data_IF_147094098190
#
_entry.id   IF_147094098190
#
_cell.length_a   1.000
_cell.length_b   1.000
_cell.length_c   1.000
_cell.angle_alpha   90.00
_cell.angle_beta   90.00
_cell.angle_gamma   90.00
#
_symmetry.space_group_name_H-M   'P 1'
#
loop_
_entity.id
_entity.type
_entity.pdbx_description
1 polymer ?
#
# COMPACT_ATOMS: atom_id res chain seq x y z
N UNK A 1 -4.00 1.97 15.18
CA UNK A 1 -3.56 1.19 16.57
C UNK A 1 -2.39 0.51 17.00
N UNK A 2 -1.86 0.30 16.10
CA UNK A 2 -1.11 -0.71 15.76
C UNK A 2 0.54 -0.88 16.30
N UNK A 3 0.82 0.77 16.64
CA UNK A 3 1.83 1.62 17.01
C UNK A 3 1.90 1.33 18.27
N UNK A 4 1.28 1.48 19.68
CA UNK A 4 1.65 1.36 20.67
C UNK A 4 1.58 -0.31 22.11
N UNK A 5 1.53 -1.27 21.21
CA UNK A 5 1.51 -2.35 21.88
C UNK A 5 3.08 -2.35 21.64
N UNK A 6 3.87 -2.11 20.69
CA UNK A 6 5.58 -2.83 20.55
C UNK A 6 6.19 -2.01 21.26
N UNK A 7 5.82 -0.45 22.03
CA UNK A 7 6.45 0.39 22.68
C UNK A 7 6.49 -0.19 24.21
N UNK A 8 5.48 -1.01 24.53
CA UNK A 8 5.05 -1.20 25.96
C UNK A 8 5.84 -2.11 26.27
N UNK A 9 6.63 -3.08 25.53
CA UNK A 9 7.27 -4.07 25.71
C UNK A 9 8.58 -3.62 26.15
N UNK A 10 9.07 -2.82 25.90
CA UNK A 10 10.54 -2.18 26.35
C UNK A 10 10.56 -1.36 27.57
N UNK A 11 9.31 -0.99 27.95
CA UNK A 11 9.08 -0.26 29.44
C UNK A 11 8.98 -0.95 30.26
N UNK A 12 8.31 -2.12 29.86
CA UNK A 12 8.08 -3.75 31.05
C UNK A 12 9.38 -3.96 31.56
N UNK A 13 10.13 -4.08 30.83
CA UNK A 13 11.95 -4.90 31.24
C UNK A 13 12.85 -4.10 31.91
N UNK A 14 12.58 -2.89 32.33
CA UNK A 14 13.60 -2.42 32.92
C UNK A 14 12.64 -2.16 34.57
N UNK A 15 11.35 -2.71 34.99
CA UNK A 15 10.76 -2.61 35.96
C UNK A 15 10.29 -3.40 36.81
N UNK A 16 10.89 -4.63 36.18
CA UNK A 16 10.10 -5.90 36.74
C UNK A 16 11.28 -7.18 36.86
N UNK A 17 12.74 -7.15 36.36
CA UNK A 17 13.42 -7.64 36.12
C UNK A 17 13.12 -9.59 35.60
N UNK A 18 14.29 -9.59 34.61
CA UNK A 18 14.02 -10.90 33.54
C UNK A 18 13.20 -11.96 33.70
N UNK A 19 11.83 -11.46 34.24
CA UNK A 19 10.66 -12.27 33.70
C UNK A 19 10.39 -12.41 32.36
N UNK A 20 10.83 -13.15 31.65
CA UNK A 20 10.29 -13.44 30.44
C UNK A 20 8.61 -14.33 30.45
N UNK A 21 8.21 -13.47 30.56
CA UNK A 21 6.23 -13.57 30.58
C UNK A 21 6.24 -14.50 28.75
N UNK A 22 6.87 -15.49 28.96
CA UNK A 22 6.13 -16.62 28.02
C UNK A 22 4.59 -16.44 27.92
N UNK A 23 4.31 -15.32 27.09
CA UNK A 23 2.60 -15.61 26.42
C UNK A 23 3.17 -16.79 25.58
N UNK A 24 2.68 -18.08 25.74
CA UNK A 24 2.56 -18.97 24.91
C UNK A 24 1.36 -18.68 24.05
N UNK A 25 1.25 -17.45 23.17
CA UNK A 25 0.09 -17.46 22.08
C UNK A 25 0.51 -18.75 20.94
N UNK A 26 -0.18 -19.15 20.79
CA UNK A 26 0.21 -20.08 19.85
C UNK A 26 -0.61 -19.18 18.18
N UNK A 27 0.72 -18.32 18.11
CA UNK A 27 0.53 -17.57 16.49
C UNK A 27 1.10 -18.56 15.40
N UNK A 28 -0.26 -18.42 14.65
CA UNK A 28 -0.60 -19.60 13.62
C UNK A 28 -0.37 -18.89 11.85
N UNK A 29 -0.43 -17.06 12.47
CA UNK A 29 -0.31 -16.45 11.17
C UNK A 29 0.11 -15.13 11.55
N UNK A 30 0.97 -14.86 10.14
CA UNK A 30 1.70 -13.39 10.71
C UNK A 30 1.53 -12.76 9.54
N UNK A 31 0.61 -11.38 9.18
CA UNK A 31 0.90 -10.29 8.23
C UNK A 31 1.37 -9.48 8.18
N UNK A 32 2.42 -8.80 7.33
CA UNK A 32 3.46 -7.90 7.77
C UNK A 32 3.22 -6.97 6.67
N UNK A 33 2.96 -5.91 7.23
CA UNK A 33 3.41 -4.31 6.39
C UNK A 33 5.03 -4.35 5.86
N UNK A 34 4.90 -3.56 5.00
CA UNK A 34 6.54 -3.63 4.00
C UNK A 34 7.12 -1.96 4.48
N UNK A 35 6.69 -1.14 4.05
CA UNK A 35 6.95 0.11 4.01
C UNK A 35 7.57 0.57 5.52
N UNK A 36 8.19 1.27 5.86
CA UNK A 36 8.88 1.71 7.12
C UNK A 36 8.33 0.94 8.43
N UNK A 37 7.96 -0.70 8.29
CA UNK A 37 7.77 -1.31 9.18
C UNK A 37 8.60 -2.57 8.83
N UNK A 38 8.64 -3.80 7.62
CA UNK A 38 9.63 -4.70 7.69
C UNK A 38 10.70 -4.33 6.87
N UNK A 39 10.93 -3.26 5.47
CA UNK A 39 11.88 -2.94 5.13
C UNK A 39 12.56 -1.81 5.85
N UNK A 40 14.25 -1.48 5.24
CA UNK A 40 14.87 -0.62 6.22
C UNK A 40 14.35 0.71 5.57
N UNK A 41 15.04 2.07 5.80
CA UNK A 41 15.21 3.33 5.34
C UNK A 41 15.18 3.11 3.43
N UNK A 42 15.97 2.22 3.27
CA UNK A 42 16.10 2.09 1.26
C UNK A 42 15.51 1.18 0.43
N UNK A 43 14.13 1.02 1.07
CA UNK A 43 13.14 -0.32 0.71
C UNK A 43 13.88 -1.79 0.84
N UNK A 44 14.18 -2.30 1.69
CA UNK A 44 15.19 -3.20 1.26
C UNK A 44 14.98 -4.42 2.77
N UNK A 45 14.83 -5.61 2.44
CA UNK A 45 14.71 -6.46 3.72
C UNK A 45 16.34 -6.89 4.30
N UNK A 46 16.35 -6.41 5.32
CA UNK A 46 17.78 -6.77 6.18
C UNK A 46 17.76 -8.26 6.13
N UNK A 47 18.93 -8.69 6.59
CA UNK A 47 19.21 -9.90 6.51
C UNK A 47 18.84 -10.19 8.10
N UNK A 48 19.04 -9.95 9.44
CA UNK A 48 18.73 -9.96 10.46
C UNK A 48 16.69 -10.28 10.42
N UNK A 49 16.05 -9.22 9.14
CA UNK A 49 14.51 -9.57 9.53
C UNK A 49 14.42 -10.64 8.73
N UNK A 50 14.94 -10.50 7.21
CA UNK A 50 15.00 -12.30 6.63
C UNK A 50 15.63 -13.46 7.65
N UNK A 51 16.22 -13.77 7.89
CA UNK A 51 16.47 -14.60 9.38
C UNK A 51 15.03 -15.07 9.90
N UNK A 52 14.62 -14.26 10.76
CA UNK A 52 13.70 -14.13 11.39
C UNK A 52 12.36 -14.48 10.69
N UNK A 53 12.15 -14.26 9.55
CA UNK A 53 11.15 -14.73 8.93
C UNK A 53 11.29 -16.04 8.86
N UNK A 54 12.37 -16.42 7.97
CA UNK A 54 12.80 -18.18 7.75
C UNK A 54 12.54 -18.76 8.91
N UNK A 55 13.62 -17.94 10.30
CA UNK A 55 13.06 -18.74 11.74
C UNK A 55 11.44 -18.98 11.76
N UNK A 56 10.66 -18.28 11.93
CA UNK A 56 9.21 -17.97 11.97
C UNK A 56 8.07 -19.14 11.57
N UNK A 57 8.57 -19.38 9.92
CA UNK A 57 8.38 -20.20 8.63
C UNK A 57 8.73 -21.43 9.46
N UNK A 58 9.83 -21.62 9.90
CA UNK A 58 10.23 -23.03 9.97
C UNK A 58 9.96 -23.65 11.62
N UNK A 59 9.22 -22.78 12.08
CA UNK A 59 8.53 -23.13 13.23
C UNK A 59 6.79 -23.42 13.38
N UNK A 60 6.41 -23.23 11.49
CA UNK A 60 5.28 -23.35 11.14
C UNK A 60 4.18 -22.49 11.68
N UNK A 61 4.81 -21.17 11.54
CA UNK A 61 4.27 -19.79 11.47
C UNK A 61 3.66 -19.32 9.88
N UNK A 62 2.79 -19.35 9.49
CA UNK A 62 2.27 -18.39 7.74
C UNK A 62 2.54 -17.12 8.08
N UNK A 63 3.60 -16.84 7.39
CA UNK A 63 4.25 -15.41 7.25
C UNK A 63 3.00 -15.16 5.84
N UNK A 64 2.81 -13.79 5.46
CA UNK A 64 1.85 -13.35 4.08
C UNK A 64 2.00 -11.54 4.48
N UNK A 65 2.43 -11.31 3.13
CA UNK A 65 2.55 -9.78 2.82
C UNK A 65 1.04 -8.90 3.33
N UNK A 66 1.72 -7.80 3.42
CA UNK A 66 0.05 -7.20 3.23
C UNK A 66 0.65 -5.54 3.51
N UNK A 67 0.34 -4.64 2.19
CA UNK A 67 1.23 -3.86 1.42
C UNK A 67 0.07 -2.74 1.21
N UNK A 68 0.15 -1.52 1.00
CA UNK A 68 -0.45 -0.74 -0.27
C UNK A 68 -0.03 -1.03 -1.49
N UNK A 69 1.37 -1.21 -1.85
CA UNK A 69 2.01 -1.45 -2.74
C UNK A 69 1.32 -2.53 -3.91
N UNK A 70 1.27 -2.01 -5.29
CA UNK A 70 0.83 -3.09 -6.41
C UNK A 70 1.59 -4.34 -6.58
N UNK A 71 1.00 -5.80 -6.99
CA UNK A 71 1.77 -7.13 -6.97
C UNK A 71 3.61 -6.74 -7.49
N UNK A 72 3.06 -6.73 -8.74
CA UNK A 72 4.18 -6.41 -9.40
C UNK A 72 5.32 -5.31 -8.89
N UNK A 73 5.18 -4.54 -7.87
CA UNK A 73 5.88 -3.28 -7.13
C UNK A 73 6.13 -3.80 -5.76
N UNK A 74 6.40 -5.19 -5.57
CA UNK A 74 6.88 -5.88 -4.05
C UNK A 74 8.38 -5.94 -4.19
N UNK A 75 8.97 -5.74 -3.25
CA UNK A 75 10.35 -5.96 -3.30
C UNK A 75 10.87 -7.57 -3.20
N UNK A 76 11.71 -7.80 -4.56
CA UNK A 76 12.26 -9.16 -4.61
C UNK A 76 12.92 -9.69 -3.39
N UNK A 77 13.33 -9.48 -2.52
CA UNK A 77 14.10 -9.40 -1.76
C UNK A 77 13.17 -9.94 -0.30
N UNK A 78 11.38 -9.75 -0.58
CA UNK A 78 10.80 -10.02 0.66
C UNK A 78 10.21 -11.13 0.05
N UNK A 79 9.51 -11.41 -1.57
CA UNK A 79 8.91 -12.62 -2.27
C UNK A 79 9.78 -13.46 -2.42
N UNK A 80 11.04 -13.47 -2.54
CA UNK A 80 12.06 -14.45 -2.35
C UNK A 80 12.18 -15.25 -1.06
N UNK A 81 11.43 -15.01 -0.31
CA UNK A 81 12.18 -15.59 0.91
C UNK A 81 11.42 -16.25 0.86
N UNK A 82 11.84 -17.95 1.23
CA UNK A 82 10.79 -19.29 1.39
C UNK A 82 10.11 -19.17 2.25
N UNK A 83 8.80 -19.81 1.72
CA UNK A 83 8.03 -20.21 2.48
C UNK A 83 6.80 -18.88 2.72
N UNK A 84 7.51 -17.82 2.24
CA UNK A 84 6.22 -16.17 1.85
C UNK A 84 5.35 -16.86 0.52
N UNK A 85 4.19 -17.14 0.65
CA UNK A 85 3.45 -18.02 0.04
C UNK A 85 2.64 -16.60 -0.83
N UNK A 86 1.87 -15.76 -0.31
CA UNK A 86 0.29 -14.96 -0.09
C UNK A 86 0.94 -13.81 0.26
N UNK A 87 0.01 -12.64 -0.56
CA UNK A 87 0.32 -11.22 -0.58
C UNK A 87 -0.35 -10.78 -0.94
N UNK A 88 -1.33 -9.83 -0.07
CA UNK A 88 -2.36 -8.96 0.06
C UNK A 88 -1.52 -7.48 -0.51
N UNK A 89 -2.34 -7.05 -1.23
CA UNK A 89 -2.22 -5.67 -2.24
C UNK A 89 -3.02 -4.71 -2.29
N UNK A 90 -2.36 -3.82 -3.15
CA UNK A 90 -3.14 -2.47 -3.22
C UNK A 90 -4.12 -2.51 -2.09
N UNK A 91 -3.45 -2.05 -0.73
CA UNK A 91 -4.50 -1.95 0.17
C UNK A 91 -5.27 -2.58 0.68
N UNK A 92 -5.85 -4.10 0.42
CA UNK A 92 -6.82 -5.35 0.79
C UNK A 92 -7.76 -5.17 -0.60
N UNK A 93 -6.87 -4.70 -1.79
CA UNK A 93 -8.02 -5.04 -2.88
C UNK A 93 -7.72 -6.22 -3.61
N UNK A 94 -6.45 -6.41 -3.36
CA UNK A 94 -6.37 -8.00 -3.93
C UNK A 94 -5.43 -8.73 -3.39
N UNK A 95 -5.50 -9.99 -3.19
CA UNK A 95 -4.80 -11.37 -2.74
C UNK A 95 -4.63 -12.11 -3.24
N UNK A 96 -3.14 -12.29 -3.50
CA UNK A 96 -2.08 -13.07 -4.63
C UNK A 96 -1.73 -14.43 -4.00
N UNK A 97 -1.50 -15.49 -4.70
CA UNK A 97 -0.43 -16.60 -4.52
C UNK A 97 0.61 -16.20 -5.01
N UNK A 98 2.20 -15.97 -4.81
CA UNK A 98 3.05 -15.34 -5.50
C UNK A 98 3.40 -16.24 -6.22
N UNK A 99 3.58 -17.31 -6.21
CA UNK A 99 4.26 -18.35 -6.82
C UNK A 99 2.88 -18.82 -8.05
N UNK A 100 3.49 -18.02 -9.38
CA UNK A 100 2.74 -18.06 -10.89
C UNK A 100 1.69 -17.05 -10.87
N UNK A 101 1.78 -15.64 -9.79
CA UNK A 101 1.32 -14.45 -9.40
C UNK A 101 0.08 -14.75 -9.53
N UNK A 102 -1.02 -15.67 -9.23
CA UNK A 102 -1.84 -15.98 -9.28
C UNK A 102 -3.26 -14.98 -8.27
N UNK A 103 -3.63 -14.21 -8.75
CA UNK A 103 -4.80 -13.25 -8.32
C UNK A 103 -5.59 -14.10 -7.70
N UNK A 104 -6.16 -14.78 -6.66
CA UNK A 104 -7.08 -15.69 -6.09
C UNK A 104 -8.42 -14.35 -5.06
N UNK A 105 -8.05 -13.22 -5.48
CA UNK A 105 -9.12 -12.39 -5.10
C UNK A 105 -9.12 -10.85 -5.45
N UNK A 106 -9.72 -10.51 -5.48
CA UNK A 106 -10.00 -9.10 -5.88
C UNK A 106 -11.31 -8.49 -5.61
N UNK A 107 -10.97 -7.29 -5.34
CA UNK A 107 -12.18 -6.07 -4.78
C UNK A 107 -12.27 -4.87 -5.24
N UNK A 108 -13.06 -5.15 -6.64
CA UNK A 108 -12.61 -3.39 -7.36
C UNK A 108 -13.74 -2.42 -7.48
N UNK A 109 -13.02 -1.41 -7.64
CA UNK A 109 -14.13 -0.36 -7.38
C UNK A 109 -15.08 -0.72 -7.96
N UNK A 110 -16.37 0.16 -7.83
CA UNK A 110 -17.20 0.07 -8.63
C UNK A 110 -17.43 1.29 -9.80
N UNK A 111 -17.56 0.99 -11.08
CA UNK A 111 -17.83 2.23 -12.01
C UNK A 111 -17.83 3.28 -11.79
N UNK A 112 -19.28 3.29 -11.15
CA UNK A 112 -20.25 4.34 -10.44
C UNK A 112 -19.01 5.80 -9.44
N UNK A 113 -18.53 4.38 -8.53
CA UNK A 113 -17.51 5.40 -7.34
C UNK A 113 -16.04 5.89 -8.29
N UNK A 114 -15.81 5.28 -9.30
CA UNK A 114 -14.84 5.52 -10.24
C UNK A 114 -14.69 7.46 -11.07
N UNK A 115 -16.24 6.78 -11.59
CA UNK A 115 -16.96 8.20 -12.18
C UNK A 115 -16.85 9.55 -11.22
N UNK A 116 -17.46 8.72 -10.05
CA UNK A 116 -17.65 10.05 -9.07
C UNK A 116 -16.58 10.79 -8.71
N UNK A 117 -15.39 10.16 -8.29
CA UNK A 117 -14.50 10.29 -7.61
C UNK A 117 -13.58 11.76 -8.83
N UNK A 118 -13.61 11.06 -10.03
CA UNK A 118 -13.00 11.82 -11.37
C UNK A 118 -13.76 13.17 -11.50
N UNK A 119 -15.25 13.32 -11.61
CA UNK A 119 -16.21 14.08 -11.26
C UNK A 119 -15.94 14.98 -10.17
N UNK A 120 -15.84 14.87 -9.05
CA UNK A 120 -15.61 15.45 -7.87
C UNK A 120 -14.18 16.10 -8.05
N UNK A 121 -13.14 15.82 -8.92
CA UNK A 121 -11.86 16.46 -8.36
C UNK A 121 -11.11 17.13 -9.56
N UNK A 122 -12.25 17.08 -10.82
CA UNK A 122 -11.85 17.65 -11.83
C UNK A 122 -11.29 18.84 -11.98
N UNK A 123 -11.71 19.80 -10.87
CA UNK A 123 -11.56 20.92 -11.14
C UNK A 123 -9.86 21.26 -9.83
N UNK A 124 -9.63 20.09 -9.76
CA UNK A 124 -8.89 20.39 -8.86
C UNK A 124 -7.43 20.39 -9.36
N UNK A 125 -6.21 20.77 -8.52
CA UNK A 125 -4.34 20.78 -9.39
C UNK A 125 -4.48 19.26 -8.32
N UNK A 126 -4.91 18.13 -9.23
CA UNK A 126 -4.10 16.60 -8.59
C UNK A 126 -4.14 15.91 -9.72
N UNK A 127 -3.20 14.68 -9.41
CA UNK A 127 -3.23 13.51 -10.90
C UNK A 127 -3.13 12.48 -10.24
N UNK A 128 -3.49 11.55 -11.02
CA UNK A 128 -3.40 9.95 -10.00
C UNK A 128 -2.98 8.86 -10.25
N UNK A 129 -3.01 7.93 -9.26
CA UNK A 129 -2.23 6.37 -9.59
C UNK A 129 -3.44 5.80 -9.92
N UNK A 130 -3.37 4.67 -10.65
CA UNK A 130 -4.21 3.51 -11.12
C UNK A 130 -3.73 2.26 -10.74
N UNK A 131 -4.19 0.96 -9.75
CA UNK A 131 -3.93 -0.15 -9.73
C UNK A 131 -4.67 -1.37 -10.23
N UNK A 132 -4.65 -1.81 -11.08
CA UNK A 132 -5.12 -2.86 -11.79
C UNK A 132 -4.09 -4.21 -12.17
N UNK A 133 -5.11 -5.41 -11.57
CA UNK A 133 -4.71 -6.39 -11.57
C UNK A 133 -2.66 -6.70 -11.13
N UNK A 134 -2.60 -6.19 -10.45
CA UNK A 134 -1.36 -6.23 -9.76
C UNK A 134 -0.47 -5.24 -10.45
N UNK A 135 -0.47 -4.39 -11.81
CA UNK A 135 0.04 -3.15 -12.32
C UNK A 135 -0.22 -1.74 -11.68
N UNK A 136 0.36 -0.77 -11.27
CA UNK A 136 0.53 0.28 -11.32
C UNK A 136 0.63 1.54 -12.58
N UNK A 137 -0.11 2.25 -12.65
CA UNK A 137 0.42 3.27 -13.41
C UNK A 137 0.15 4.71 -12.67
N UNK A 138 0.63 5.84 -13.47
CA UNK A 138 0.44 7.26 -13.41
C UNK A 138 0.94 8.26 -14.32
N UNK A 139 0.30 9.62 -14.16
CA UNK A 139 0.72 9.95 -15.27
C UNK A 139 2.20 10.70 -15.72
N UNK A 140 2.46 10.60 -16.88
CA UNK A 140 3.23 11.33 -17.99
C UNK A 140 3.48 12.92 -16.78
N UNK A 141 2.52 13.54 -16.88
CA UNK A 141 2.38 14.83 -16.42
C UNK A 141 3.32 14.62 -14.86
N UNK A 142 2.89 14.21 -14.40
CA UNK A 142 2.85 14.10 -12.96
C UNK A 142 4.75 13.81 -12.57
N UNK A 143 5.43 13.09 -14.03
CA UNK A 143 6.60 12.57 -13.37
C UNK A 143 7.76 13.96 -14.10
N UNK A 144 6.82 14.25 -14.91
CA UNK A 144 7.54 15.58 -15.73
C UNK A 144 7.40 16.94 -14.74
N UNK A 145 6.38 17.33 -13.96
CA UNK A 145 5.95 18.14 -13.15
C UNK A 145 5.83 17.79 -11.32
N UNK A 146 6.54 17.22 -10.67
CA UNK A 146 6.48 16.75 -9.20
C UNK A 146 6.03 17.43 -8.57
N UNK A 147 6.58 18.89 -8.51
CA UNK A 147 6.43 20.03 -7.66
C UNK A 147 4.98 20.49 -7.58
N UNK A 148 3.90 20.64 -8.56
CA UNK A 148 2.62 20.59 -9.02
C UNK A 148 1.81 19.79 -7.80
N UNK A 149 2.52 18.66 -7.67
CA UNK A 149 1.32 17.75 -6.75
C UNK A 149 2.22 17.71 -5.58
N UNK A 150 3.24 18.32 -4.85
CA UNK A 150 4.01 18.24 -3.81
C UNK A 150 4.85 17.01 -3.67
N UNK A 151 4.84 16.61 -5.09
CA UNK A 151 5.83 15.11 -4.86
C UNK A 151 7.72 15.72 -3.99
N UNK A 152 7.73 14.75 -3.43
CA UNK A 152 9.66 14.90 -2.95
C UNK A 152 10.27 14.02 -3.91
N UNK A 153 11.79 14.07 -3.93
CA UNK A 153 12.61 13.45 -4.84
C UNK A 153 12.92 11.97 -4.48
N UNK A 154 12.26 11.69 -3.15
CA UNK A 154 11.94 9.28 -2.81
C UNK A 154 10.83 9.46 -3.63
N UNK A 155 9.89 9.73 -3.32
CA UNK A 155 8.21 9.51 -4.41
C UNK A 155 8.48 9.69 -5.55
N UNK A 156 9.16 10.27 -5.82
CA UNK A 156 9.24 10.63 -7.59
C UNK A 156 10.36 9.51 -8.48
N UNK A 157 11.17 9.32 -7.73
CA UNK A 157 11.99 8.12 -8.17
C UNK A 157 11.51 6.62 -7.81
N UNK A 158 10.33 6.55 -6.79
CA UNK A 158 9.70 5.21 -6.59
C UNK A 158 8.71 5.20 -7.77
N UNK A 159 7.70 6.61 -8.02
CA UNK A 159 6.95 6.28 -9.34
C UNK A 159 7.48 6.13 -10.41
N UNK A 160 8.74 6.24 -10.81
CA UNK A 160 9.56 6.36 -11.98
C UNK A 160 9.95 5.13 -11.84
N UNK A 161 10.26 4.33 -11.16
CA UNK A 161 10.61 3.11 -11.10
C UNK A 161 9.47 1.48 -11.01
N UNK A 162 8.52 2.15 -10.80
CA UNK A 162 7.59 0.87 -10.39
C UNK A 162 6.26 1.69 -11.71
N UNK A 163 6.09 2.59 -12.00
CA UNK A 163 4.78 3.08 -12.51
C UNK A 163 5.19 3.07 -14.21
N UNK A 164 3.78 2.31 -14.52
CA UNK A 164 3.89 2.42 -16.02
C UNK A 164 2.72 3.64 -16.80
N UNK A 165 3.96 4.66 -17.11
CA UNK A 165 3.71 5.58 -17.36
C UNK A 165 2.16 5.90 -18.60
N UNK A 166 0.89 6.84 -18.65
CA UNK A 166 -0.13 7.21 -19.78
C UNK A 166 0.07 8.39 -19.57
N UNK A 167 -0.01 8.98 -20.80
CA UNK A 167 -0.06 10.43 -21.13
C UNK A 167 -1.13 11.18 -20.95
N UNK A 168 -2.42 10.47 -20.79
CA UNK A 168 -3.91 10.64 -20.50
C UNK A 168 -3.85 9.65 -19.27
N UNK A 169 -4.07 9.63 -17.99
CA UNK A 169 -4.51 8.97 -17.33
C UNK A 169 -6.07 8.83 -16.41
N UNK A 170 -6.78 10.14 -17.02
CA UNK A 170 -7.87 9.90 -16.71
C UNK A 170 -8.82 9.37 -17.64
N UNK A 171 -8.69 9.32 -18.77
CA UNK A 171 -8.92 8.67 -20.24
C UNK A 171 -8.74 6.85 -20.02
N UNK A 172 -7.50 6.86 -19.40
CA UNK A 172 -6.85 5.31 -18.81
C UNK A 172 -8.07 5.01 -18.10
N UNK A 173 -8.29 5.76 -16.80
CA UNK A 173 -8.87 5.18 -15.20
C UNK A 173 -10.52 4.88 -16.07
N UNK A 174 -10.50 5.51 -16.77
CA UNK A 174 -12.25 5.95 -17.70
C UNK A 174 -12.71 4.11 -18.16
N UNK A 175 -11.83 4.05 -19.13
CA UNK A 175 -11.32 3.05 -19.96
C UNK A 175 -11.13 2.09 -19.26
N UNK A 176 -11.11 1.71 -17.99
CA UNK A 176 -10.60 0.24 -16.88
C UNK A 176 -11.51 0.71 -16.37
N UNK A 177 -12.46 1.45 -16.00
CA UNK A 177 -13.13 1.82 -14.51
C UNK A 177 -13.86 1.04 -14.00
N UNK A 178 -14.45 -1.00 -14.87
CA UNK A 178 -14.69 -1.58 -13.79
C UNK A 178 -13.52 -2.89 -13.32
N UNK A 179 -12.49 -2.50 -13.65
CA UNK A 179 -11.37 -3.21 -13.25
C UNK A 179 -10.06 -2.98 -11.98
N UNK A 180 -10.31 -1.45 -11.63
CA UNK A 180 -9.37 -1.24 -10.80
C UNK A 180 -9.43 -1.49 -9.52
N UNK A 181 -8.41 -2.19 -8.93
CA UNK A 181 -8.04 -2.87 -7.17
C UNK A 181 -8.01 -1.46 -6.65
N UNK A 182 -7.42 -0.05 -7.17
CA UNK A 182 -7.83 1.09 -6.59
C UNK A 182 -7.47 2.16 -7.17
N UNK A 183 -7.56 3.46 -6.50
CA UNK A 183 -6.89 4.44 -7.27
C UNK A 183 -6.20 5.87 -6.13
N UNK A 184 -5.16 6.22 -6.36
CA UNK A 184 -4.59 7.05 -5.68
C UNK A 184 -4.89 8.71 -6.38
N UNK A 185 -5.53 9.38 -5.38
CA UNK A 185 -4.75 10.85 -5.88
C UNK A 185 -3.73 11.20 -5.49
N UNK A 186 -3.19 11.91 -6.19
CA UNK A 186 -1.83 13.03 -5.33
C UNK A 186 -2.10 14.17 -5.78
N UNK A 187 -2.05 14.98 -4.57
CA UNK A 187 -2.32 16.20 -3.99
C UNK A 187 -1.41 16.54 -3.36
N UNK A 188 -1.22 17.84 -3.59
CA UNK A 188 0.42 18.86 -2.57
C UNK A 188 -0.31 19.03 -1.54
N UNK A 189 -1.78 19.77 -1.50
CA UNK A 189 -2.17 20.37 -0.15
C UNK A 189 -3.02 20.04 0.44
N UNK A 190 -2.84 19.62 1.64
CA UNK A 190 -3.45 19.02 2.79
C UNK A 190 -4.62 19.76 2.95
N UNK A 191 -5.03 20.70 2.94
CA UNK A 191 -6.31 21.19 2.59
C UNK A 191 -7.37 20.67 1.74
N UNK A 192 -6.55 21.22 0.80
CA UNK A 192 -7.34 20.63 -0.69
C UNK A 192 -7.51 18.95 -0.57
N UNK A 193 -6.82 18.29 -0.04
CA UNK A 193 -6.86 16.75 0.55
C UNK A 193 -8.28 16.49 1.57
N UNK A 194 -7.98 16.91 2.88
CA UNK A 194 -9.28 16.91 3.72
C UNK A 194 -10.40 17.43 2.76
N UNK A 195 -10.47 18.36 2.01
CA UNK A 195 -11.74 19.02 0.75
C UNK A 195 -12.29 18.11 0.13
N UNK A 196 -11.25 16.73 -0.60
CA UNK A 196 -11.67 16.14 -1.55
C UNK A 196 -11.88 14.83 -0.79
N UNK A 197 -11.68 14.51 0.11
CA UNK A 197 -11.84 13.29 1.34
C UNK A 197 -13.04 13.91 1.99
N UNK A 198 -13.86 14.63 1.82
CA UNK A 198 -14.95 14.61 2.85
C UNK A 198 -16.22 15.14 1.62
N UNK A 199 -15.92 15.47 0.33
CA UNK A 199 -16.67 15.64 -1.05
C UNK A 199 -16.92 14.17 -1.36
N UNK A 200 -15.70 13.48 -1.25
CA UNK A 200 -16.18 12.07 -1.37
C UNK A 200 -16.95 11.26 -0.39
N UNK A 201 -16.72 11.68 0.84
CA UNK A 201 -17.57 10.84 1.76
C UNK A 201 -18.92 11.24 1.46
N UNK A 202 -18.96 12.53 1.75
CA UNK A 202 -20.49 12.50 1.38
C UNK A 202 -21.06 12.54 -0.25
N UNK A 203 -20.68 11.90 -1.26
CA UNK A 203 -20.85 11.55 -2.34
C UNK A 203 -21.44 9.60 -2.49
N UNK A 204 -19.98 8.88 -2.08
CA UNK A 204 -20.77 7.53 -1.67
C UNK A 204 -19.81 7.26 -0.48
N UNK A 205 -20.64 5.67 -0.21
CA UNK A 205 -19.73 4.95 1.40
C UNK A 205 -19.55 3.74 0.45
N UNK A 206 -19.30 3.44 -0.45
CA UNK A 206 -18.65 2.37 -1.28
C UNK A 206 -17.18 2.41 -1.40
N UNK A 207 -16.66 3.50 -0.82
CA UNK A 207 -15.11 3.10 -0.71
C UNK A 207 -14.18 3.23 0.39
N UNK A 208 -13.50 2.48 0.68
CA UNK A 208 -12.28 3.04 1.62
C UNK A 208 -11.47 3.99 1.39
N UNK A 209 -11.08 4.92 2.27
CA UNK A 209 -10.03 5.91 1.94
C UNK A 209 -9.59 6.18 3.02
N UNK A 210 -7.54 6.06 3.17
CA UNK A 210 -6.46 5.95 3.93
C UNK A 210 -5.27 6.92 3.01
N UNK A 211 -4.66 7.68 3.81
CA UNK A 211 -3.78 8.41 3.79
C UNK A 211 -2.21 7.59 4.31
N UNK A 212 -1.36 7.30 3.55
CA UNK A 212 -0.24 6.92 4.30
C UNK A 212 0.62 7.81 4.25
N UNK A 213 1.00 9.00 3.35
CA UNK A 213 1.65 9.73 3.36
C UNK A 213 0.99 11.11 2.92
N UNK A 214 1.76 12.52 3.20
CA UNK A 214 0.96 13.84 3.15
C UNK A 214 0.31 13.85 1.55
N UNK A 215 1.11 13.41 0.44
CA UNK A 215 0.53 13.43 -0.69
C UNK A 215 -0.26 12.94 -1.60
N UNK A 216 -0.77 11.55 -0.46
CA UNK A 216 -1.52 10.66 -1.11
C UNK A 216 -2.78 10.69 -0.24
N UNK A 217 -3.73 10.52 -1.08
CA UNK A 217 -5.02 9.89 -0.59
C UNK A 217 -5.41 8.72 -1.39
N UNK A 218 -4.94 7.39 -0.85
CA UNK A 218 -5.63 6.14 -1.59
C UNK A 218 -7.05 5.72 -1.22
N UNK A 219 -7.69 5.17 -2.53
CA UNK A 219 -9.02 4.68 -2.48
C UNK A 219 -9.44 3.30 -2.97
N UNK A 220 -9.88 2.70 -2.28
CA UNK A 220 -10.10 0.97 -2.47
C UNK A 220 -11.67 0.75 -2.25
#
# INVERSE_FOLDING_TARGET
LVGSEMCIRDSYNEKYGNKVIIMNTDIKLVALDLDRTTLNSESHLSEVNRQALIDAISNGVHVCIASGRAFDTLPEDVISVPGIEYAITSNGAAIYRIAGKECLKSYVLTPESVKTILKLTENDIVTYEAFIKGQAFASTEYTAHPEKYGATEHSLNYVKKTRILKDDIVSFILEHCHELDSIDIVVGDDELKKNIMDRIRKATDEVYMTSSISQLLEIS
#
